data_IF_074375662513
#
_entry.id   IF_074375662513
#
_cell.length_a   1.000
_cell.length_b   1.000
_cell.length_c   1.000
_cell.angle_alpha   90.00
_cell.angle_beta   90.00
_cell.angle_gamma   90.00
#
_symmetry.space_group_name_H-M   'P 1'
#
loop_
_entity.id
_entity.type
_entity.pdbx_description
1 polymer ?
#
# COMPACT_ATOMS: atom_id res chain seq x y z
N UNK A 1 -28.86 -33.01 16.93
CA UNK A 1 -28.13 -31.48 16.61
C UNK A 1 -26.91 -32.46 15.69
N UNK A 2 -27.32 -31.61 14.57
CA UNK A 2 -25.63 -32.25 13.58
C UNK A 2 -25.13 -31.18 13.74
N UNK A 3 -23.73 -31.32 13.91
CA UNK A 3 -22.67 -30.92 13.91
C UNK A 3 -22.21 -30.48 12.35
N UNK A 4 -22.11 -29.43 11.83
CA UNK A 4 -21.96 -29.53 10.50
C UNK A 4 -20.65 -29.80 10.25
N UNK A 5 -19.88 -28.27 10.35
CA UNK A 5 -18.54 -28.11 10.63
C UNK A 5 -17.93 -27.31 12.12
N UNK A 6 -16.70 -27.60 12.27
CA UNK A 6 -16.26 -26.82 13.42
C UNK A 6 -15.65 -28.40 14.30
N UNK A 7 -15.89 -29.52 14.06
CA UNK A 7 -15.49 -30.66 15.07
C UNK A 7 -14.03 -30.56 15.20
N UNK A 8 -13.17 -30.12 14.49
CA UNK A 8 -11.54 -30.08 14.75
C UNK A 8 -11.48 -28.72 15.61
N UNK A 9 -12.06 -26.96 15.34
CA UNK A 9 -12.31 -26.01 16.00
C UNK A 9 -12.48 -26.34 17.75
N UNK A 10 -13.90 -27.31 17.54
CA UNK A 10 -13.94 -28.02 18.97
C UNK A 10 -13.00 -28.60 19.77
N UNK A 11 -11.67 -29.57 19.14
CA UNK A 11 -11.20 -30.07 19.38
C UNK A 11 -9.82 -29.26 19.95
N UNK A 12 -9.86 -28.38 19.30
CA UNK A 12 -8.58 -26.95 19.52
C UNK A 12 -8.98 -26.06 20.33
N UNK A 13 -10.35 -25.89 21.31
CA UNK A 13 -10.57 -24.95 21.77
C UNK A 13 -10.06 -25.89 23.22
N UNK A 14 -10.79 -27.02 23.45
CA UNK A 14 -10.83 -27.84 24.65
C UNK A 14 -9.14 -28.50 24.95
N UNK A 15 -8.77 -28.38 24.24
CA UNK A 15 -6.68 -28.34 23.77
C UNK A 15 -6.50 -27.03 24.78
N UNK A 16 -6.44 -26.05 23.78
CA UNK A 16 -6.92 -24.28 24.27
C UNK A 16 -6.75 -24.46 25.90
N UNK A 17 -8.20 -24.38 26.68
CA UNK A 17 -8.56 -24.24 27.55
C UNK A 17 -8.04 -25.38 28.36
N UNK A 18 -7.41 -26.30 28.09
CA UNK A 18 -6.44 -27.28 29.25
C UNK A 18 -5.11 -26.70 29.16
N UNK A 19 -4.85 -25.66 28.35
CA UNK A 19 -3.23 -25.34 28.54
C UNK A 19 -3.24 -23.97 28.96
N UNK A 20 -4.70 -23.29 28.94
CA UNK A 20 -4.63 -21.70 29.55
C UNK A 20 -6.14 -22.01 29.57
N UNK A 21 -6.38 -21.23 31.10
CA UNK A 21 -7.28 -21.11 32.00
C UNK A 21 -8.16 -19.50 31.16
N UNK A 22 -6.92 -19.07 31.11
CA UNK A 22 -7.70 -17.54 30.91
C UNK A 22 -8.29 -17.30 29.74
N UNK A 23 -8.39 -18.18 28.74
CA UNK A 23 -9.70 -18.65 27.81
C UNK A 23 -10.75 -18.71 28.16
N UNK A 24 -11.18 -19.40 29.30
CA UNK A 24 -12.47 -19.33 29.81
C UNK A 24 -13.56 -18.50 29.91
N UNK A 25 -12.98 -17.10 29.70
CA UNK A 25 -13.93 -15.89 29.20
C UNK A 25 -13.95 -15.31 28.50
N UNK A 26 -13.55 -16.32 27.62
CA UNK A 26 -13.35 -15.47 26.00
C UNK A 26 -14.91 -16.34 25.39
N UNK A 27 -15.43 -15.69 24.51
CA UNK A 27 -16.63 -15.68 24.11
C UNK A 27 -16.36 -16.25 22.05
N UNK A 28 -17.25 -16.93 21.65
CA UNK A 28 -16.93 -17.49 20.24
C UNK A 28 -18.07 -17.59 19.85
N UNK A 29 -18.35 -17.04 18.48
CA UNK A 29 -19.67 -16.47 17.92
C UNK A 29 -20.12 -18.50 17.99
N UNK A 30 -21.33 -18.71 17.88
CA UNK A 30 -21.79 -20.15 17.32
C UNK A 30 -23.07 -19.96 16.39
N UNK A 31 -23.33 -20.60 15.30
CA UNK A 31 -24.21 -20.50 14.63
C UNK A 31 -25.05 -21.50 14.14
N UNK A 32 -26.07 -21.81 14.82
CA UNK A 32 -26.96 -22.62 14.84
C UNK A 32 -28.16 -22.57 13.45
N UNK A 33 -28.14 -23.54 12.38
CA UNK A 33 -29.24 -23.65 11.51
C UNK A 33 -30.04 -24.90 11.69
N UNK A 34 -31.43 -24.17 11.15
CA UNK A 34 -32.48 -25.69 11.61
C UNK A 34 -32.05 -26.54 10.66
N UNK A 35 -32.79 -28.12 11.36
CA UNK A 35 -32.03 -29.22 10.32
C UNK A 35 -33.62 -29.00 9.17
N UNK A 36 -33.04 -29.09 8.58
CA UNK A 36 -34.08 -29.14 6.79
C UNK A 36 -33.54 -30.19 6.13
N UNK A 37 -33.44 -31.30 6.38
CA UNK A 37 -32.98 -32.43 5.71
C UNK A 37 -31.63 -32.65 5.63
N UNK A 38 -30.87 -34.04 5.14
CA UNK A 38 -29.43 -34.51 4.46
C UNK A 38 -28.98 -33.05 3.17
N UNK A 39 -29.56 -32.97 2.30
CA UNK A 39 -29.56 -32.30 1.25
C UNK A 39 -28.90 -30.56 0.88
N UNK A 40 -29.81 -30.02 2.37
CA UNK A 40 -29.49 -28.60 2.68
C UNK A 40 -28.64 -28.78 3.36
N UNK A 41 -27.76 -29.95 4.66
CA UNK A 41 -26.91 -30.03 5.58
C UNK A 41 -25.95 -29.68 4.39
N UNK A 42 -25.86 -30.81 3.45
CA UNK A 42 -24.46 -31.04 2.90
C UNK A 42 -23.98 -30.03 2.01
N UNK A 43 -25.08 -28.82 1.23
CA UNK A 43 -24.96 -28.14 0.55
C UNK A 43 -24.51 -26.64 1.83
N UNK A 44 -24.67 -26.86 2.82
CA UNK A 44 -24.44 -25.64 3.77
C UNK A 44 -22.92 -25.78 4.09
N UNK A 45 -22.78 -27.51 3.94
CA UNK A 45 -21.04 -27.95 4.54
C UNK A 45 -20.42 -27.40 3.12
N UNK A 46 -20.70 -27.49 1.69
CA UNK A 46 -19.60 -27.40 0.67
C UNK A 46 -19.83 -26.22 0.79
N UNK A 47 -20.97 -25.07 1.22
CA UNK A 47 -21.19 -23.58 0.85
C UNK A 47 -19.88 -22.80 1.86
N UNK A 48 -19.94 -23.70 2.83
CA UNK A 48 -18.60 -23.04 3.91
C UNK A 48 -17.74 -23.07 3.56
N UNK A 49 -17.22 -24.21 3.38
CA UNK A 49 -16.08 -25.10 2.85
C UNK A 49 -15.12 -24.04 1.65
N UNK A 50 -16.43 -24.12 1.15
CA UNK A 50 -15.59 -23.70 -0.87
C UNK A 50 -15.65 -22.19 -0.79
N UNK A 51 -16.91 -21.25 -0.42
CA UNK A 51 -16.89 -19.79 -0.51
C UNK A 51 -17.03 -18.77 1.13
N UNK A 52 -15.44 -19.46 1.75
CA UNK A 52 -14.98 -18.69 2.74
C UNK A 52 -14.34 -17.46 1.29
N UNK A 53 -14.81 -16.77 1.33
CA UNK A 53 -14.32 -15.40 1.19
C UNK A 53 -13.85 -14.44 2.23
N UNK A 54 -12.13 -14.47 1.99
CA UNK A 54 -11.67 -14.14 3.62
C UNK A 54 -11.58 -12.33 2.91
N UNK A 55 -12.38 -11.70 3.99
CA UNK A 55 -12.30 -10.37 4.19
C UNK A 55 -11.12 -9.98 3.47
N UNK A 56 -11.51 -8.73 2.62
CA UNK A 56 -10.26 -8.11 1.90
C UNK A 56 -9.43 -7.27 2.99
N UNK A 57 -8.25 -7.13 2.68
CA UNK A 57 -7.26 -7.04 3.61
C UNK A 57 -7.29 -5.38 3.52
N UNK A 58 -7.97 -4.52 3.09
CA UNK A 58 -8.30 -3.10 3.52
C UNK A 58 -9.21 -2.82 4.26
N UNK A 59 -10.80 -4.08 4.69
CA UNK A 59 -11.19 -3.74 5.50
C UNK A 59 -10.78 -4.69 6.85
N UNK A 60 -9.59 -5.50 6.78
CA UNK A 60 -9.15 -5.77 8.15
C UNK A 60 -8.31 -4.66 8.38
N UNK A 61 -7.27 -4.01 7.95
CA UNK A 61 -6.45 -2.83 8.31
C UNK A 61 -7.66 -1.88 8.70
N UNK A 62 -8.43 -1.91 8.23
CA UNK A 62 -9.73 -0.59 8.41
C UNK A 62 -10.07 -1.03 9.81
N UNK A 63 -10.28 -2.40 10.31
CA UNK A 63 -11.16 -2.47 11.47
C UNK A 63 -9.83 -3.33 12.58
N UNK A 64 -8.81 -3.37 12.73
CA UNK A 64 -7.33 -3.82 13.16
C UNK A 64 -7.21 -2.39 14.00
N UNK A 65 -8.02 -2.03 14.74
CA UNK A 65 -7.43 -1.24 15.68
C UNK A 65 -6.35 -1.59 16.74
N UNK A 66 -6.42 -3.07 16.77
CA UNK A 66 -5.22 -3.29 17.48
C UNK A 66 -3.76 -3.35 17.22
N UNK A 67 -3.66 -3.10 15.86
CA UNK A 67 -2.34 -2.81 15.55
C UNK A 67 -1.79 -1.47 14.81
N UNK A 68 -1.03 -1.29 15.63
CA UNK A 68 -0.42 -0.11 16.27
C UNK A 68 -0.17 0.57 14.73
N UNK A 69 0.64 0.27 13.30
CA UNK A 69 0.48 0.74 12.49
C UNK A 69 -0.66 0.99 11.83
N UNK A 70 -2.11 0.23 11.46
CA UNK A 70 -2.67 0.75 10.77
C UNK A 70 -3.42 1.81 11.93
N UNK A 71 -3.50 2.01 13.51
CA UNK A 71 -4.22 3.46 14.03
C UNK A 71 -3.14 4.48 13.13
N UNK A 72 -2.12 4.30 13.32
CA UNK A 72 -0.70 5.33 12.68
C UNK A 72 -1.40 5.79 11.55
N UNK A 73 -1.65 4.94 10.95
CA UNK A 73 -2.04 5.25 9.22
C UNK A 73 -3.50 5.97 8.73
N UNK A 74 -3.98 4.84 9.49
CA UNK A 74 -5.19 6.03 9.71
C UNK A 74 -5.30 7.77 10.29
N UNK A 75 -4.30 7.73 11.56
CA UNK A 75 -4.17 9.46 11.60
C UNK A 75 -3.83 10.30 10.62
N UNK A 76 -2.85 9.64 10.05
CA UNK A 76 -1.89 10.01 8.64
C UNK A 76 -2.65 10.52 7.48
N UNK A 77 -3.87 9.22 7.09
CA UNK A 77 -4.72 9.76 6.60
C UNK A 77 -5.69 10.70 6.94
N UNK A 78 -5.82 11.17 7.81
CA UNK A 78 -6.97 12.38 8.91
C UNK A 78 -6.08 13.45 8.50
N UNK A 79 -4.78 13.19 8.89
CA UNK A 79 -4.26 14.63 8.18
C UNK A 79 -4.08 15.03 6.76
N UNK A 80 -4.15 13.97 6.17
CA UNK A 80 -4.47 14.21 4.39
C UNK A 80 -5.37 14.08 3.72
N UNK A 81 -6.63 14.96 4.10
CA UNK A 81 -7.98 14.83 3.86
C UNK A 81 -8.21 15.01 2.00
N UNK A 82 -7.17 15.20 1.41
CA UNK A 82 -7.74 15.15 -0.09
C UNK A 82 -7.11 14.61 -0.65
N UNK A 83 -6.15 13.55 -0.02
CA UNK A 83 -5.78 12.32 -0.44
C UNK A 83 -6.41 11.08 0.32
N UNK A 84 -7.06 11.16 1.47
CA UNK A 84 -7.76 10.42 2.16
C UNK A 84 -9.00 10.06 1.35
N UNK A 85 -9.74 11.23 0.66
CA UNK A 85 -10.60 11.13 -0.35
C UNK A 85 -10.39 10.10 -1.52
N UNK A 86 -8.99 10.07 -2.08
CA UNK A 86 -8.91 9.77 -3.33
C UNK A 86 -8.70 7.55 -2.65
N UNK A 87 -8.41 7.67 -1.18
CA UNK A 87 -8.38 5.87 -1.18
C UNK A 87 -9.14 5.52 -0.68
N UNK A 88 -9.63 4.34 -1.45
CA UNK A 88 -10.60 2.97 -1.30
C UNK A 88 -10.38 2.49 -0.14
N UNK A 89 -11.05 2.00 0.98
CA UNK A 89 -10.93 1.59 2.28
C UNK A 89 -11.10 0.17 2.35
N UNK A 90 -12.40 -0.17 1.03
CA UNK A 90 -12.74 -1.64 1.15
C UNK A 90 -12.36 -2.55 0.09
N UNK A 91 -11.97 -1.92 -0.87
CA UNK A 91 -11.60 -2.99 -1.94
C UNK A 91 -10.10 -3.03 -2.52
N UNK A 92 -9.57 -3.91 -2.74
CA UNK A 92 -8.11 -3.80 -2.86
C UNK A 92 -7.61 -2.84 -4.19
N UNK A 93 -8.50 -3.29 -5.39
CA UNK A 93 -8.24 -1.92 -6.17
C UNK A 93 -9.74 -1.16 -6.26
N UNK A 94 -9.62 -0.04 -6.73
CA UNK A 94 -11.07 0.66 -6.67
C UNK A 94 -11.40 0.23 -8.13
N UNK A 95 -12.90 0.18 -8.34
CA UNK A 95 -13.69 -0.10 -9.36
C UNK A 95 -13.45 1.22 -10.48
N UNK A 96 -13.87 0.74 -11.80
CA UNK A 96 -13.97 1.30 -12.72
C UNK A 96 -14.58 2.95 -12.86
N UNK A 97 -15.88 2.72 -12.07
CA UNK A 97 -16.55 4.06 -12.01
C UNK A 97 -16.37 4.82 -10.85
N UNK A 98 -15.58 4.19 -9.74
CA UNK A 98 -14.83 4.91 -8.57
C UNK A 98 -14.32 6.46 -9.23
N UNK A 99 -14.19 6.70 -7.81
CA UNK A 99 -13.72 8.51 -7.46
C UNK A 99 -12.68 7.92 -6.60
N UNK A 100 -12.58 7.16 -6.50
CA UNK A 100 -10.75 6.66 -5.23
C UNK A 100 -10.40 5.81 -6.53
N UNK A 101 -8.61 6.70 -6.63
CA UNK A 101 -7.30 6.11 -7.45
C UNK A 101 -6.59 5.20 -6.81
N UNK A 102 -6.48 4.98 -5.58
CA UNK A 102 -5.91 3.96 -5.00
C UNK A 102 -6.43 3.34 -3.82
N UNK A 103 -6.04 1.71 -3.53
CA UNK A 103 -6.66 1.44 -2.30
C UNK A 103 -5.75 1.54 -1.35
N UNK A 104 -5.96 1.40 0.26
CA UNK A 104 -5.48 1.40 1.53
C UNK A 104 -4.23 0.54 1.47
N UNK A 105 -4.19 -0.48 0.83
CA UNK A 105 -3.12 -1.40 0.92
C UNK A 105 -2.03 -0.72 -0.39
N UNK A 106 -2.66 -0.08 -1.66
CA UNK A 106 -1.25 0.17 -2.47
C UNK A 106 -0.97 1.56 -1.38
N UNK A 107 -1.50 2.71 -0.73
CA UNK A 107 -1.21 3.79 0.09
C UNK A 107 -0.02 3.15 1.53
N UNK A 108 -0.88 2.13 1.76
CA UNK A 108 -0.03 1.66 3.23
C UNK A 108 1.69 0.97 2.64
N UNK A 109 1.31 0.25 1.46
CA UNK A 109 2.67 -0.13 0.64
C UNK A 109 3.61 1.19 0.33
N UNK A 110 3.35 2.01 -0.50
CA UNK A 110 3.92 3.21 -0.48
C UNK A 110 4.59 3.94 0.59
N UNK A 111 3.96 4.22 1.83
CA UNK A 111 4.61 4.39 3.29
C UNK A 111 5.80 3.86 3.38
N UNK A 112 5.46 2.47 3.28
CA UNK A 112 6.27 1.09 3.71
C UNK A 112 7.44 1.26 3.12
N UNK A 113 7.40 1.81 1.58
CA UNK A 113 8.99 2.19 0.69
C UNK A 113 9.25 3.41 0.92
N UNK A 114 8.40 4.24 1.23
CA UNK A 114 8.67 5.71 0.99
C UNK A 114 9.93 5.14 2.62
N UNK A 115 9.27 5.13 3.85
CA UNK A 115 9.76 5.49 5.03
C UNK A 115 10.26 4.28 5.68
N UNK A 116 10.09 2.95 5.50
CA UNK A 116 10.35 1.47 5.83
C UNK A 116 9.05 1.57 7.17
N UNK A 117 9.10 1.85 7.48
CA UNK A 117 7.69 1.94 8.18
C UNK A 117 6.46 1.25 8.24
N UNK A 118 6.54 0.28 9.11
CA UNK A 118 5.74 -1.33 8.42
C UNK A 118 5.40 -2.03 10.12
N UNK A 119 4.74 -2.84 10.31
CA UNK A 119 4.09 -3.50 11.06
C UNK A 119 5.51 -4.07 12.02
N UNK A 120 6.21 -4.68 11.61
CA UNK A 120 7.30 -5.11 12.32
C UNK A 120 8.20 -4.09 12.62
N UNK A 121 8.30 -2.95 12.14
CA UNK A 121 9.00 -1.63 12.59
C UNK A 121 8.41 -0.36 13.26
N UNK A 122 6.95 -0.73 13.27
CA UNK A 122 6.90 0.75 14.54
C UNK A 122 6.43 0.70 15.60
N UNK A 123 7.15 -0.73 16.44
CA UNK A 123 6.79 -0.90 17.89
C UNK A 123 8.19 -0.50 18.78
N UNK A 124 9.12 0.17 17.58
CA UNK A 124 10.62 0.11 18.25
C UNK A 124 10.76 1.65 18.03
N UNK A 125 9.66 2.12 18.00
CA UNK A 125 9.73 3.95 17.18
C UNK A 125 9.02 4.32 18.66
N UNK A 126 9.47 5.56 19.30
CA UNK A 126 8.99 6.44 19.79
C UNK A 126 7.95 7.54 19.20
N UNK A 127 6.73 7.97 19.76
CA UNK A 127 5.75 8.81 19.17
C UNK A 127 6.22 10.10 18.41
N UNK A 128 7.79 11.21 19.08
CA UNK A 128 8.18 11.75 18.29
C UNK A 128 8.49 11.36 17.08
N UNK A 129 9.12 10.42 16.56
CA UNK A 129 9.58 9.43 15.70
C UNK A 129 8.61 9.10 14.95
N UNK A 130 7.89 8.63 15.26
CA UNK A 130 6.17 8.38 14.48
C UNK A 130 5.53 9.84 13.94
N UNK A 131 5.62 10.75 14.35
CA UNK A 131 5.41 12.38 14.02
C UNK A 131 6.36 12.63 12.97
N UNK A 132 7.55 12.11 13.09
CA UNK A 132 8.58 12.61 11.97
C UNK A 132 8.30 11.88 10.57
N UNK A 133 8.20 10.66 10.82
CA UNK A 133 8.02 9.81 9.57
C UNK A 133 6.64 10.47 8.71
N UNK A 134 5.42 10.53 9.60
CA UNK A 134 4.05 11.42 9.18
C UNK A 134 4.16 12.44 8.23
N UNK A 135 5.01 13.05 9.15
CA UNK A 135 5.41 14.70 8.39
C UNK A 135 6.41 14.90 7.50
N UNK A 136 7.20 13.64 7.09
CA UNK A 136 7.97 13.86 5.93
C UNK A 136 7.11 12.69 4.93
N UNK A 137 6.13 12.02 5.50
CA UNK A 137 4.77 11.54 4.19
C UNK A 137 4.33 12.55 3.63
N UNK A 138 3.90 13.73 4.39
CA UNK A 138 2.85 14.67 3.80
C UNK A 138 4.14 16.20 3.33
N UNK A 139 5.04 15.97 3.54
CA UNK A 139 5.91 16.68 2.86
C UNK A 139 6.21 16.56 1.40
N UNK A 140 6.59 14.91 1.76
CA UNK A 140 6.23 14.66 0.26
C UNK A 140 5.62 14.61 -0.94
N UNK A 141 4.09 14.27 -0.68
CA UNK A 141 3.05 14.50 -1.00
C UNK A 141 2.66 15.70 -1.67
N UNK A 142 3.29 17.02 -0.95
CA UNK A 142 2.88 18.49 -0.77
C UNK A 142 4.17 18.54 -2.12
N UNK A 143 5.66 18.35 -1.83
CA UNK A 143 6.36 18.28 -3.14
C UNK A 143 5.87 17.79 -4.42
N UNK A 144 5.31 16.34 -4.53
CA UNK A 144 4.51 15.67 -5.40
C UNK A 144 3.41 16.57 -5.87
N UNK A 145 2.52 17.64 -5.33
CA UNK A 145 2.09 18.33 -5.41
C UNK A 145 1.97 19.45 -6.55
N UNK A 146 3.11 19.99 -5.89
CA UNK A 146 4.06 21.01 -6.29
C UNK A 146 4.75 21.04 -7.20
N UNK A 147 5.48 19.59 -7.96
CA UNK A 147 6.42 19.13 -8.67
C UNK A 147 5.94 18.46 -10.32
N UNK A 148 4.61 17.17 -9.42
CA UNK A 148 4.22 16.28 -10.63
C UNK A 148 2.96 16.94 -11.23
N UNK A 149 3.04 16.64 -12.17
CA UNK A 149 2.29 18.03 -13.57
C UNK A 149 0.63 16.63 -13.20
N UNK A 150 -0.38 17.76 -13.07
CA UNK A 150 -1.85 16.85 -13.19
C UNK A 150 -1.54 16.33 -11.50
N UNK A 151 -0.56 16.13 -10.64
CA UNK A 151 -1.04 15.42 -9.27
C UNK A 151 -2.14 16.29 -8.74
N UNK A 152 -1.59 17.81 -8.07
CA UNK A 152 -2.93 18.79 -7.65
C UNK A 152 -4.16 18.73 -8.40
N UNK A 153 -4.00 18.50 -9.82
CA UNK A 153 -5.41 18.29 -10.72
C UNK A 153 -6.85 17.25 -10.40
N UNK A 154 -5.81 16.02 -10.67
CA UNK A 154 -6.02 14.69 -10.16
C UNK A 154 -6.54 14.62 -8.67
N UNK A 155 -5.67 15.19 -7.50
CA UNK A 155 -5.96 15.05 -6.11
C UNK A 155 -7.26 15.75 -5.72
N UNK A 156 -7.36 16.79 -6.34
CA UNK A 156 -8.56 17.96 -6.55
C UNK A 156 -9.77 17.66 -6.53
N UNK A 157 -9.55 16.79 -7.68
CA UNK A 157 -10.78 16.27 -8.55
C UNK A 157 -11.31 16.93 -9.50
N UNK A 158 -10.24 17.76 -10.20
CA UNK A 158 -10.63 18.55 -11.58
C UNK A 158 -10.68 17.77 -12.76
N UNK A 159 -9.66 16.92 -11.93
CA UNK A 159 -9.84 15.58 -13.78
C UNK A 159 -10.68 14.47 -12.58
N UNK A 160 -11.66 13.71 -13.42
CA UNK A 160 -12.59 12.50 -13.06
C UNK A 160 -11.72 11.37 -13.30
N UNK A 161 -11.69 10.79 -11.84
CA UNK A 161 -10.80 9.08 -12.13
C UNK A 161 -10.99 8.15 -13.03
N UNK A 162 -12.05 8.47 -13.56
CA UNK A 162 -12.12 7.82 -14.96
C UNK A 162 -11.42 8.27 -16.00
N UNK A 163 -11.35 9.22 -15.90
CA UNK A 163 -9.91 10.23 -17.32
C UNK A 163 -8.95 10.04 -16.42
N UNK A 164 -8.39 10.27 -15.00
CA UNK A 164 -6.99 9.58 -14.61
C UNK A 164 -6.70 8.26 -15.28
N UNK A 165 -7.46 7.37 -15.05
CA UNK A 165 -7.09 5.87 -15.17
C UNK A 165 -6.99 6.10 -16.70
N UNK A 166 -7.70 6.71 -17.44
CA UNK A 166 -7.58 6.19 -19.03
C UNK A 166 -6.10 6.84 -19.33
N UNK A 167 -5.89 8.30 -19.12
CA UNK A 167 -4.91 8.82 -19.42
C UNK A 167 -3.38 9.37 -18.79
N UNK A 168 -3.82 8.80 -17.61
CA UNK A 168 -2.38 8.92 -16.65
C UNK A 168 -1.86 7.96 -16.41
N UNK A 169 -0.64 8.09 -15.66
CA UNK A 169 -0.28 6.73 -14.82
C UNK A 169 -0.08 7.31 -13.94
N UNK A 170 0.14 8.15 -13.17
CA UNK A 170 0.24 9.11 -11.95
C UNK A 170 -1.01 8.49 -10.39
N UNK A 171 -2.45 8.32 -11.65
CA UNK A 171 -3.32 7.36 -10.96
C UNK A 171 -3.02 6.04 -10.35
N UNK A 172 -2.25 5.74 -10.69
CA UNK A 172 -2.34 4.29 -10.62
C UNK A 172 -1.46 3.34 -9.58
N UNK A 173 -1.19 2.68 -8.85
CA UNK A 173 -0.72 1.82 -7.76
C UNK A 173 0.03 1.40 -7.89
N UNK A 174 0.73 1.23 -9.58
CA UNK A 174 1.95 0.93 -9.60
C UNK A 174 3.16 2.01 -9.36
N UNK A 175 2.67 3.43 -9.64
CA UNK A 175 3.35 4.61 -10.26
C UNK A 175 3.04 5.37 -8.60
N UNK A 176 2.03 4.93 -7.89
CA UNK A 176 2.20 5.37 -6.38
C UNK A 176 3.30 4.53 -5.61
N UNK A 177 3.52 3.61 -5.82
CA UNK A 177 4.30 2.53 -5.34
C UNK A 177 5.95 2.98 -5.45
N UNK A 178 6.13 3.04 -6.71
CA UNK A 178 7.27 3.88 -7.60
C UNK A 178 7.58 5.26 -6.99
N UNK A 179 6.64 5.73 -6.89
CA UNK A 179 7.03 7.01 -5.85
C UNK A 179 7.76 6.82 -4.48
N UNK A 180 7.06 5.69 -3.71
CA UNK A 180 7.63 5.69 -2.85
C UNK A 180 9.33 5.52 -2.47
N UNK A 181 9.64 4.34 -3.86
CA UNK A 181 10.93 3.88 -4.17
C UNK A 181 11.96 5.31 -4.47
N UNK A 182 11.28 5.76 -5.65
CA UNK A 182 11.72 6.93 -5.99
C UNK A 182 12.56 8.16 -4.72
N UNK A 183 11.17 8.14 -3.92
CA UNK A 183 11.71 9.33 -2.46
C UNK A 183 12.27 8.56 -1.30
N UNK A 184 12.19 6.88 -1.43
CA UNK A 184 13.27 6.84 -0.53
C UNK A 184 14.99 6.95 -1.21
N UNK A 185 15.31 6.50 -2.30
CA UNK A 185 16.44 6.66 -2.85
C UNK A 185 16.69 8.11 -2.95
N UNK A 186 16.23 8.86 -3.77
CA UNK A 186 16.40 10.50 -3.77
C UNK A 186 16.82 11.44 -2.51
N UNK A 187 15.55 11.41 -1.65
CA UNK A 187 15.81 12.11 -0.81
C UNK A 187 16.72 12.06 0.52
N UNK A 188 17.29 10.71 0.32
CA UNK A 188 18.68 10.31 0.97
C UNK A 188 19.81 9.93 0.28
N UNK A 189 19.61 9.98 -1.33
CA UNK A 189 21.10 10.23 -1.99
C UNK A 189 22.41 11.19 -1.54
N UNK A 190 23.46 10.86 -1.13
CA UNK A 190 24.58 11.91 -1.24
C UNK A 190 24.76 12.11 0.40
N UNK A 191 23.74 11.39 1.35
CA UNK A 191 23.93 11.98 2.67
C UNK A 191 25.08 11.16 2.98
N UNK A 192 25.78 11.45 3.95
CA UNK A 192 27.25 10.72 4.23
C UNK A 192 26.59 10.14 6.01
N UNK A 193 25.36 8.93 5.09
CA UNK A 193 25.07 8.07 5.86
C UNK A 193 26.38 7.22 7.01
N UNK A 194 25.99 6.37 8.17
CA UNK A 194 26.65 5.99 8.53
C UNK A 194 26.55 4.86 8.22
N UNK A 195 27.34 3.29 8.30
CA UNK A 195 26.64 2.18 7.99
C UNK A 195 25.81 1.30 8.29
N UNK A 196 25.17 1.94 9.44
CA UNK A 196 24.12 1.27 10.64
C UNK A 196 22.75 2.11 10.34
N UNK A 197 22.99 3.48 9.29
CA UNK A 197 22.07 4.20 9.11
C UNK A 197 21.71 3.69 7.59
N UNK A 198 22.49 3.54 7.00
CA UNK A 198 22.67 2.81 5.57
C UNK A 198 21.59 1.47 5.23
N UNK A 199 21.59 0.13 6.82
CA UNK A 199 21.44 -0.92 6.73
C UNK A 199 19.94 -0.42 7.50
N UNK A 200 19.26 0.97 8.32
CA UNK A 200 18.50 1.55 9.45
C UNK A 200 17.17 0.69 8.06
N UNK A 201 16.40 0.24 8.66
CA UNK A 201 15.43 -0.14 8.12
C UNK A 201 14.19 1.08 8.04
N UNK A 202 14.05 1.72 8.76
CA UNK A 202 13.03 3.07 9.20
C UNK A 202 14.14 4.55 8.60
N UNK A 203 13.46 5.25 7.97
CA UNK A 203 14.84 6.64 7.30
C UNK A 203 14.66 6.96 8.44
N UNK A 204 15.51 8.20 8.34
CA UNK A 204 15.69 9.11 9.55
C UNK A 204 15.15 10.37 8.83
N UNK A 205 13.89 10.85 8.89
CA UNK A 205 13.14 12.40 7.94
C UNK A 205 14.21 13.42 8.53
N UNK A 206 15.15 13.45 9.15
CA UNK A 206 15.82 15.07 9.05
C UNK A 206 16.77 15.01 8.35
N UNK A 207 17.36 13.93 7.41
CA UNK A 207 18.27 13.57 6.22
C UNK A 207 17.88 13.68 5.01
N UNK A 208 16.50 14.10 5.22
CA UNK A 208 15.29 14.02 4.16
C UNK A 208 15.78 15.32 2.87
N UNK A 209 16.45 15.10 1.50
CA UNK A 209 16.65 16.10 0.89
C UNK A 209 15.71 16.75 -0.34
N UNK A 210 14.91 17.57 0.14
CA UNK A 210 13.42 18.01 -0.61
C UNK A 210 14.04 18.81 -1.97
N UNK A 211 15.58 19.11 -2.53
CA UNK A 211 15.49 19.67 -3.81
C UNK A 211 15.20 18.47 -4.64
N UNK A 212 15.56 17.71 -4.32
CA UNK A 212 15.37 16.51 -5.65
C UNK A 212 13.87 16.17 -6.22
N UNK A 213 12.99 16.66 -5.75
CA UNK A 213 11.79 16.62 -6.54
C UNK A 213 11.65 17.45 -6.93
N UNK A 214 12.43 19.11 -7.29
CA UNK A 214 11.68 19.62 -7.74
C UNK A 214 12.17 19.07 -9.98
N UNK A 215 13.00 18.77 -10.19
CA UNK A 215 13.37 17.72 -11.78
C UNK A 215 11.79 17.07 -12.18
N UNK A 216 11.08 16.92 -11.15
CA UNK A 216 9.52 16.14 -11.31
C UNK A 216 8.93 16.69 -12.16
N UNK A 217 9.01 18.19 -12.76
CA UNK A 217 8.46 19.45 -13.17
C UNK A 217 8.24 19.02 -14.41
N UNK A 218 9.84 18.02 -15.25
CA UNK A 218 9.51 17.72 -16.30
C UNK A 218 9.11 16.87 -16.36
N UNK A 219 8.05 16.14 -15.93
CA UNK A 219 7.36 14.38 -15.88
C UNK A 219 6.77 14.67 -16.99
N UNK A 220 6.49 13.71 -18.00
CA UNK A 220 5.37 13.61 -18.37
C UNK A 220 4.19 12.46 -18.16
N UNK A 221 3.04 13.49 -17.50
CA UNK A 221 2.41 12.57 -16.90
C UNK A 221 1.50 11.31 -17.56
N UNK A 222 1.26 11.79 -18.93
CA UNK A 222 0.52 11.02 -19.98
C UNK A 222 0.72 9.63 -20.03
N UNK A 223 -0.35 8.58 -20.16
CA UNK A 223 0.18 6.92 -20.19
C UNK A 223 0.60 6.50 -21.90
N UNK A 224 0.27 7.55 -22.88
CA UNK A 224 1.02 7.39 -23.83
C UNK A 224 2.57 7.90 -24.09
N UNK A 225 3.37 8.44 -23.28
CA UNK A 225 4.66 8.66 -23.15
C UNK A 225 5.50 7.64 -22.93
N UNK A 226 6.43 7.43 -24.07
CA UNK A 226 7.10 6.37 -24.29
C UNK A 226 7.80 5.96 -23.02
N UNK A 227 8.32 6.96 -22.25
CA UNK A 227 9.00 6.95 -21.12
C UNK A 227 8.56 5.84 -19.89
N UNK A 228 6.91 5.30 -20.32
CA UNK A 228 6.19 4.68 -18.97
C UNK A 228 6.40 3.10 -20.13
N UNK A 229 6.50 3.03 -21.15
CA UNK A 229 6.40 1.64 -21.90
C UNK A 229 7.53 0.76 -21.53
N UNK A 230 7.26 -0.93 -21.03
CA UNK A 230 7.84 -1.83 -20.70
C UNK A 230 8.42 -1.47 -19.02
N UNK A 231 7.65 -0.43 -18.83
CA UNK A 231 7.45 -0.05 -16.98
C UNK A 231 6.26 -0.20 -16.57
N UNK A 232 5.65 0.43 -16.16
CA UNK A 232 4.06 0.89 -15.53
C UNK A 232 3.11 0.70 -16.75
N UNK A 233 3.61 0.90 -17.84
CA UNK A 233 2.60 0.44 -19.32
C UNK A 233 3.58 -0.49 -20.27
N UNK A 234 2.43 -1.71 -20.73
CA UNK A 234 2.60 -2.53 -21.39
C UNK A 234 1.86 -3.12 -22.38
N UNK A 235 2.06 -2.30 -23.77
CA UNK A 235 0.89 -2.82 -24.36
C UNK A 235 -0.22 -1.52 -24.60
N UNK A 236 0.25 -0.68 -24.28
CA UNK A 236 -0.79 0.63 -23.68
C UNK A 236 -1.76 0.08 -22.91
N UNK A 237 -1.38 -0.42 -21.74
CA UNK A 237 -1.98 -1.37 -20.40
C UNK A 237 -1.30 -1.16 -19.60
N UNK A 238 -1.90 -0.37 -18.30
CA UNK A 238 -1.50 -0.25 -17.04
C UNK A 238 -0.83 -1.38 -16.44
N UNK A 239 0.27 -2.03 -16.23
CA UNK A 239 0.45 -3.12 -15.68
C UNK A 239 1.14 -2.55 -13.88
N UNK A 240 0.98 -3.72 -12.78
CA UNK A 240 1.28 -3.67 -12.00
C UNK A 240 2.28 -4.88 -11.54
N UNK A 241 3.45 -5.13 -11.80
CA UNK A 241 4.57 -5.75 -11.30
C UNK A 241 5.64 -5.85 -10.59
N UNK A 242 6.51 -5.92 -9.74
CA UNK A 242 7.54 -5.68 -8.99
C UNK A 242 8.87 -4.85 -9.62
N UNK A 243 9.11 -6.33 -10.94
CA UNK A 243 9.98 -5.07 -11.83
C UNK A 243 9.21 -3.97 -12.49
N UNK A 244 8.27 -3.99 -13.30
CA UNK A 244 7.42 -2.56 -13.46
C UNK A 244 7.33 -1.25 -12.30
N UNK A 245 7.09 -1.31 -10.91
CA UNK A 245 7.01 -0.95 -9.94
C UNK A 245 8.49 0.02 -9.92
N UNK A 246 9.70 -1.39 -9.99
CA UNK A 246 10.92 -0.92 -9.98
C UNK A 246 11.67 0.04 -11.01
N UNK A 247 11.05 -0.43 -12.39
CA UNK A 247 11.22 0.03 -13.37
C UNK A 247 11.26 1.43 -13.79
N UNK A 248 9.96 1.76 -12.94
CA UNK A 248 9.39 3.25 -12.88
C UNK A 248 9.70 3.89 -12.04
N UNK A 249 10.21 3.60 -10.60
CA UNK A 249 11.05 4.14 -9.34
C UNK A 249 12.13 4.33 -10.38
N UNK A 250 13.43 3.75 -11.54
CA UNK A 250 14.44 4.22 -11.87
C UNK A 250 14.30 5.22 -12.90
N UNK A 251 13.06 5.34 -13.71
CA UNK A 251 13.04 6.43 -14.81
C UNK A 251 12.53 7.60 -13.76
N UNK A 252 11.98 7.48 -12.39
CA UNK A 252 11.73 8.59 -11.84
C UNK A 252 13.47 8.86 -11.25
N UNK A 253 13.99 8.66 -10.92
CA UNK A 253 15.49 8.37 -10.56
C UNK A 253 16.07 8.83 -11.52
N UNK A 254 15.84 8.61 -12.98
CA UNK A 254 16.73 9.69 -14.12
C UNK A 254 16.38 10.69 -14.45
N UNK A 255 14.95 11.12 -14.16
CA UNK A 255 13.98 12.45 -14.67
C UNK A 255 15.24 13.35 -13.35
N UNK A 256 15.65 12.95 -12.13
CA UNK A 256 15.89 13.94 -10.96
C UNK A 256 17.14 13.86 -11.06
N UNK A 257 18.02 13.13 -12.52
CA UNK A 257 19.74 12.91 -12.10
C UNK A 257 19.90 12.68 -10.97
N UNK A 258 19.44 11.62 -10.46
CA UNK A 258 19.63 10.97 -9.27
C UNK A 258 20.99 9.52 -9.19
N UNK A 259 21.51 9.36 -9.50
CA UNK A 259 22.23 7.71 -9.54
C UNK A 259 21.47 6.58 -8.70
N UNK A 260 20.96 6.11 -10.01
CA UNK A 260 20.04 4.26 -9.38
C UNK A 260 21.35 3.52 -8.71
N UNK A 261 20.50 2.69 -7.54
CA UNK A 261 21.29 1.75 -7.10
C UNK A 261 21.22 0.39 -7.93
N UNK A 262 22.24 -0.61 -7.68
CA UNK A 262 22.51 -1.42 -8.77
C UNK A 262 21.44 -2.19 -9.29
N UNK A 263 20.61 -2.77 -8.32
CA UNK A 263 19.75 -3.46 -8.40
C UNK A 263 18.72 -3.17 -9.67
N UNK A 264 18.36 -1.46 -9.55
CA UNK A 264 17.68 -1.05 -9.94
C UNK A 264 18.18 -0.32 -11.73
N UNK A 265 19.29 0.18 -11.50
CA UNK A 265 20.14 0.38 -13.13
C UNK A 265 20.46 -0.58 -13.68
N UNK A 266 20.48 -2.18 -13.36
CA UNK A 266 20.78 -3.78 -14.02
C UNK A 266 19.17 -3.49 -14.71
N UNK A 267 17.84 -3.32 -14.04
CA UNK A 267 16.80 -3.41 -14.57
C UNK A 267 16.31 -2.35 -15.51
N UNK A 268 16.34 -0.98 -15.23
CA UNK A 268 16.40 -0.28 -16.31
C UNK A 268 17.19 -0.55 -17.64
N UNK A 269 18.79 -1.27 -17.94
CA UNK A 269 19.05 -0.94 -19.05
C UNK A 269 18.54 -2.13 -19.39
N UNK A 270 17.87 -3.32 -18.91
CA UNK A 270 17.42 -4.75 -19.72
C UNK A 270 15.79 -3.70 -20.08
N UNK A 271 15.61 -3.09 -20.09
CA UNK A 271 13.83 -2.45 -20.36
C UNK A 271 14.31 -1.44 -21.77
N UNK A 272 15.60 -0.76 -21.62
CA UNK A 272 15.99 0.10 -22.59
C UNK A 272 16.34 -0.72 -23.65
N UNK A 273 16.48 -2.03 -23.63
CA UNK A 273 17.14 -2.96 -24.40
C UNK A 273 15.91 -3.08 -25.30
#
# INVERSE_FOLDING_TARGET
>A
MLINDGQHRRLAIEMALRNDETLRHETAPVQIHFDQGLQRSQQIFADINSKAVKPSSAINALYDHRNPYNTWLQDLLTQLPAIKRKIDFENGTPGMRSSKLWSLIAFKKFVTLLTGLSEKTITGLSDDELMDCADLVREFLEGCEKYIPQWGNMVSGKIAASDVRENFVIGHAVFLEALGTFGREALFYGTHLSPQEKSAKVIDPGKAKWHVLRPLEALQPSKSDGMWENRCVVLGKMQKTVDGTKATAAQLLSIANIPMPESLAELHQRIIK
#
